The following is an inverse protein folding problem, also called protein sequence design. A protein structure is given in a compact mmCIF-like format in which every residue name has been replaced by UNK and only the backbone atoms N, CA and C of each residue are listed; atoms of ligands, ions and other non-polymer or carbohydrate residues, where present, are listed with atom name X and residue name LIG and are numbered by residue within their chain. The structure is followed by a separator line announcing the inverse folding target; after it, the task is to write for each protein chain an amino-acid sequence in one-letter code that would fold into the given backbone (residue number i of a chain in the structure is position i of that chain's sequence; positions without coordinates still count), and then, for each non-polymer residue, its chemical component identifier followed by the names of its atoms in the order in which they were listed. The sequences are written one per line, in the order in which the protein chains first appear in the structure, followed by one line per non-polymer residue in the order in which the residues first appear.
data_IF_719512108548
#
_entry.id   IF_719512108548
#
_cell.length_a   1.000
_cell.length_b   1.000
_cell.length_c   1.000
_cell.angle_alpha   90.00
_cell.angle_beta   90.00
_cell.angle_gamma   90.00
#
_symmetry.space_group_name_H-M   'P 1'
#
loop_
_entity.id
_entity.type
_entity.pdbx_description
1 polymer ?
#
# COMPACT_ATOMS: atom_id res chain seq x y z
N UNK A 1 -54.25 60.69 -3.77
CA UNK A 1 -55.27 60.65 -2.70
C UNK A 1 -55.39 60.11 -1.87
N UNK A 2 -55.47 60.87 -0.16
CA UNK A 2 -55.58 61.66 0.34
C UNK A 2 -56.18 60.83 1.48
N UNK A 3 -55.57 61.15 2.71
CA UNK A 3 -56.65 61.99 3.86
C UNK A 3 -56.28 60.99 4.72
N UNK A 4 -56.34 61.24 5.89
CA UNK A 4 -56.14 62.10 7.41
C UNK A 4 -56.48 61.45 8.35
N UNK A 5 -56.04 61.93 9.53
CA UNK A 5 -55.90 62.86 10.72
C UNK A 5 -56.56 61.90 11.85
N UNK A 6 -55.52 61.94 12.72
CA UNK A 6 -55.67 62.66 13.92
C UNK A 6 -56.51 62.87 14.77
N UNK A 7 -55.85 62.81 16.22
CA UNK A 7 -56.16 63.63 17.37
C UNK A 7 -55.63 62.81 18.78
N UNK A 8 -54.91 63.20 19.74
CA UNK A 8 -54.52 63.57 20.60
C UNK A 8 -55.65 64.13 21.62
N UNK A 9 -55.71 64.54 23.19
CA UNK A 9 -54.95 64.14 24.07
C UNK A 9 -55.91 63.93 25.32
N UNK A 10 -54.96 64.10 26.53
CA UNK A 10 -55.42 64.38 27.76
C UNK A 10 -54.91 63.62 29.00
N UNK A 11 -54.08 64.07 29.54
CA UNK A 11 -53.99 64.28 31.06
C UNK A 11 -55.05 63.74 31.89
N UNK A 12 -54.41 62.52 32.98
CA UNK A 12 -55.02 62.84 34.36
C UNK A 12 -53.79 62.40 35.38
N UNK A 13 -53.40 63.11 36.30
CA UNK A 13 -52.32 63.14 37.36
C UNK A 13 -52.99 61.93 38.60
N UNK A 14 -52.20 61.11 39.22
CA UNK A 14 -52.84 60.69 40.53
C UNK A 14 -51.33 60.06 41.28
N UNK A 15 -51.04 60.79 42.38
CA UNK A 15 -49.86 60.48 42.64
C UNK A 15 -50.44 59.54 44.28
N UNK A 16 -49.75 57.94 44.28
CA UNK A 16 -49.83 57.60 46.18
C UNK A 16 -48.91 56.94 45.90
N UNK A 17 -48.20 56.95 47.08
CA UNK A 17 -47.08 56.86 47.95
C UNK A 17 -47.10 55.26 48.14
N UNK A 18 -45.93 54.30 47.73
CA UNK A 18 -44.94 53.84 48.58
C UNK A 18 -45.70 52.67 49.71
N UNK A 19 -44.57 51.43 49.07
CA UNK A 19 -43.73 50.54 49.91
C UNK A 19 -42.96 49.11 49.37
N UNK A 20 -41.31 49.63 49.66
CA UNK A 20 -40.61 48.78 49.12
C UNK A 20 -40.93 47.31 49.33
N UNK A 21 -40.40 46.36 48.24
CA UNK A 21 -40.16 44.76 48.92
C UNK A 21 -38.70 44.79 47.76
N UNK A 22 -37.85 44.69 48.38
CA UNK A 22 -36.35 44.15 48.59
C UNK A 22 -36.88 42.78 47.87
N UNK A 23 -36.67 42.60 46.40
CA UNK A 23 -36.68 41.27 45.50
C UNK A 23 -35.35 40.83 45.23
N UNK A 24 -34.82 40.08 46.51
CA UNK A 24 -33.39 39.70 45.92
C UNK A 24 -33.23 38.44 44.81
N UNK A 25 -32.56 39.08 43.75
CA UNK A 25 -32.47 38.83 41.99
C UNK A 25 -31.67 37.68 42.60
N UNK A 26 -31.78 35.97 42.86
CA UNK A 26 -30.96 35.06 42.98
C UNK A 26 -30.61 34.82 40.96
N UNK A 27 -29.19 35.63 40.92
CA UNK A 27 -28.48 35.07 39.80
C UNK A 27 -28.38 33.32 39.88
N UNK A 28 -28.70 32.43 39.29
CA UNK A 28 -28.52 31.40 38.36
C UNK A 28 -27.49 31.39 37.53
N UNK A 29 -26.07 30.92 37.61
CA UNK A 29 -25.30 31.02 37.05
C UNK A 29 -25.00 29.58 36.85
N UNK A 30 -26.00 29.21 35.41
CA UNK A 30 -25.34 28.30 34.89
C UNK A 30 -24.28 27.81 34.26
N UNK A 31 -23.20 27.00 34.83
CA UNK A 31 -21.91 27.08 33.97
C UNK A 31 -23.06 25.88 33.45
N UNK A 32 -22.28 26.16 32.36
CA UNK A 32 -21.96 25.46 30.71
C UNK A 32 -21.23 24.25 30.90
N UNK A 33 -21.05 23.14 31.54
CA UNK A 33 -19.86 22.14 31.14
C UNK A 33 -19.67 21.79 29.50
N UNK A 34 -19.01 22.44 29.03
CA UNK A 34 -18.59 21.87 27.68
C UNK A 34 -17.77 20.54 27.65
N UNK A 35 -18.66 19.23 27.64
CA UNK A 35 -17.89 17.97 26.81
C UNK A 35 -17.37 17.80 26.29
N UNK A 36 -15.96 18.90 26.02
CA UNK A 36 -15.06 17.98 25.08
C UNK A 36 -14.98 16.52 24.88
N UNK A 37 -15.57 15.96 24.32
CA UNK A 37 -15.30 14.60 23.92
C UNK A 37 -14.51 14.52 22.74
N UNK A 38 -13.23 14.01 23.65
CA UNK A 38 -11.94 13.70 22.85
C UNK A 38 -12.39 12.57 21.96
N UNK A 39 -12.90 12.96 20.67
CA UNK A 39 -12.85 11.82 19.67
C UNK A 39 -11.37 11.26 20.32
N UNK A 40 -11.86 10.09 20.28
CA UNK A 40 -10.37 8.93 20.61
C UNK A 40 -9.98 9.10 19.09
N UNK A 41 -8.67 8.96 18.64
CA UNK A 41 -8.43 8.70 17.69
C UNK A 41 -8.86 7.60 16.62
N UNK A 42 -9.43 7.33 15.86
CA UNK A 42 -10.12 6.16 15.44
C UNK A 42 -8.61 5.68 14.45
N UNK A 43 -7.87 4.44 15.31
CA UNK A 43 -6.73 3.28 15.00
C UNK A 43 -7.22 2.51 13.64
N UNK A 44 -6.47 2.98 12.99
CA UNK A 44 -6.91 2.19 11.38
C UNK A 44 -5.70 0.69 11.65
N UNK A 45 -6.55 -0.12 11.19
CA UNK A 45 -5.75 -1.72 11.38
C UNK A 45 -5.75 -2.17 9.57
N UNK A 46 -4.08 -2.20 9.10
CA UNK A 46 -4.23 -2.52 8.23
C UNK A 46 -3.31 -4.13 8.06
N UNK A 47 -3.91 -5.41 7.33
CA UNK A 47 -2.87 -6.33 7.30
C UNK A 47 -2.58 -6.47 5.46
N UNK A 48 -0.88 -6.18 5.24
CA UNK A 48 -0.28 -6.09 3.88
C UNK A 48 0.49 -8.17 3.86
N UNK A 49 -0.60 -8.02 2.91
CA UNK A 49 0.16 -9.71 2.68
C UNK A 49 1.08 -9.37 1.14
N UNK A 50 1.87 -10.08 0.93
CA UNK A 50 2.77 -9.70 0.24
C UNK A 50 3.56 -10.77 -0.45
N UNK A 51 3.75 -10.83 -1.79
CA UNK A 51 4.81 -11.72 -2.77
C UNK A 51 5.99 -11.16 -3.25
N UNK A 52 6.65 -11.40 -3.50
CA UNK A 52 7.73 -11.13 -4.17
C UNK A 52 8.44 -12.32 -4.90
N UNK A 53 8.99 -12.23 -6.27
CA UNK A 53 10.38 -12.98 -6.78
C UNK A 53 9.55 -14.57 -7.13
N UNK A 54 8.43 -14.43 -7.64
CA UNK A 54 7.19 -15.87 -7.85
C UNK A 54 7.94 -16.84 -8.55
N UNK A 55 8.97 -15.97 -9.79
CA UNK A 55 9.39 -16.81 -10.72
C UNK A 55 8.71 -18.41 -11.14
N UNK A 56 7.18 -17.85 -11.79
CA UNK A 56 6.91 -18.88 -12.38
C UNK A 56 6.81 -20.21 -11.32
N UNK A 57 7.14 -20.44 -10.17
CA UNK A 57 6.58 -21.15 -9.71
C UNK A 57 5.31 -21.67 -8.95
N UNK A 58 4.41 -22.34 -10.10
CA UNK A 58 3.21 -22.51 -9.75
C UNK A 58 3.27 -24.16 -9.07
N UNK A 59 3.98 -25.12 -9.60
CA UNK A 59 3.98 -26.50 -8.55
C UNK A 59 5.36 -26.09 -7.14
N UNK A 60 4.75 -27.18 -6.54
CA UNK A 60 5.52 -27.34 -5.20
C UNK A 60 6.96 -27.16 -5.86
N UNK A 61 7.73 -26.64 -4.44
CA UNK A 61 9.43 -26.94 -4.89
C UNK A 61 10.01 -27.34 -3.61
N UNK A 62 10.80 -27.86 -3.85
CA UNK A 62 11.88 -28.43 -2.34
C UNK A 62 12.05 -27.34 -1.67
N UNK A 63 12.74 -27.97 -0.53
CA UNK A 63 13.46 -27.19 0.76
C UNK A 63 14.90 -26.68 0.22
N UNK A 64 15.18 -27.32 -1.52
CA UNK A 64 16.02 -26.54 -1.81
C UNK A 64 15.74 -25.53 -3.25
N UNK A 65 14.50 -25.03 -3.20
CA UNK A 65 14.34 -24.76 -4.35
C UNK A 65 14.11 -24.71 -5.73
N UNK A 66 14.39 -26.54 -5.87
CA UNK A 66 14.13 -27.04 -7.05
C UNK A 66 12.89 -28.18 -6.89
N UNK A 67 12.46 -28.57 -8.46
CA UNK A 67 11.28 -29.31 -8.39
C UNK A 67 11.18 -30.12 -7.39
N UNK A 68 9.52 -30.22 -6.68
CA UNK A 68 9.66 -31.16 -5.43
C UNK A 68 8.75 -32.29 -6.02
N UNK A 69 9.19 -33.46 -5.92
CA UNK A 69 8.65 -34.75 -6.05
C UNK A 69 7.63 -35.32 -5.63
N UNK A 70 6.21 -36.19 -6.24
CA UNK A 70 5.31 -36.77 -5.60
C UNK A 70 5.28 -36.99 -4.00
N UNK A 71 6.65 -38.26 -4.14
CA UNK A 71 6.58 -39.11 -3.11
C UNK A 71 6.86 -37.78 -1.94
N UNK A 72 7.79 -36.85 -2.13
CA UNK A 72 8.16 -35.66 -0.92
C UNK A 72 7.04 -34.88 -0.67
N UNK A 73 6.23 -34.35 -1.93
CA UNK A 73 4.65 -33.80 -1.62
C UNK A 73 3.80 -34.75 -0.91
N UNK A 74 3.46 -35.74 -0.91
CA UNK A 74 2.65 -36.38 -0.34
C UNK A 74 3.07 -36.91 1.27
N UNK A 75 4.66 -36.67 1.76
CA UNK A 75 5.33 -36.39 3.21
C UNK A 75 5.21 -35.49 3.67
N UNK A 76 4.94 -34.32 2.84
CA UNK A 76 4.58 -33.12 3.57
C UNK A 76 6.37 -31.91 3.45
N UNK A 77 6.98 -32.18 2.59
CA UNK A 77 8.38 -32.02 2.46
C UNK A 77 8.65 -31.15 1.21
N UNK A 78 7.20 -30.83 0.50
CA UNK A 78 7.61 -29.64 -0.07
C UNK A 78 6.61 -28.75 -0.23
N UNK A 79 7.06 -27.58 -0.35
CA UNK A 79 6.74 -26.03 -0.37
C UNK A 79 6.46 -24.94 -1.45
N UNK A 80 5.49 -24.05 -1.13
CA UNK A 80 5.04 -23.15 -2.03
C UNK A 80 4.25 -23.81 -3.37
N UNK A 81 4.21 -23.24 -4.71
CA UNK A 81 3.38 -23.73 -5.59
C UNK A 81 1.84 -23.13 -5.26
N UNK A 82 0.97 -22.57 -6.47
CA UNK A 82 0.10 -21.42 -6.77
C UNK A 82 -1.07 -21.87 -5.86
N UNK A 83 -1.53 -23.16 -5.29
CA UNK A 83 -2.78 -23.34 -5.09
C UNK A 83 -2.11 -23.66 -3.64
N UNK A 84 -0.65 -23.68 -3.08
CA UNK A 84 -0.89 -23.80 -1.36
C UNK A 84 -0.50 -22.01 -1.19
N UNK A 85 -0.14 -21.18 -1.77
CA UNK A 85 -0.21 -19.69 -2.01
C UNK A 85 -1.91 -19.07 -2.26
N UNK A 86 -2.53 -19.53 -2.77
CA UNK A 86 -4.03 -19.43 -2.57
C UNK A 86 -4.60 -19.69 -1.41
N UNK A 87 -4.59 -20.86 -0.98
CA UNK A 87 -5.01 -21.00 0.04
C UNK A 87 -4.54 -20.25 1.56
N UNK A 88 -3.07 -20.27 1.38
CA UNK A 88 -2.70 -19.35 2.58
C UNK A 88 -2.73 -18.14 2.30
N UNK A 89 -3.07 -17.03 1.15
CA UNK A 89 -4.19 -15.56 1.32
C UNK A 89 -5.20 -16.21 1.49
N UNK A 90 -6.39 -17.03 1.14
CA UNK A 90 -7.39 -17.22 1.61
C UNK A 90 -7.57 -16.71 3.09
N UNK A 91 -6.94 -18.18 3.99
CA UNK A 91 -6.96 -18.23 5.44
C UNK A 91 -6.54 -16.70 6.07
N UNK A 92 -5.14 -16.03 5.58
CA UNK A 92 -4.64 -14.64 5.76
C UNK A 92 -6.12 -13.71 5.89
N UNK A 93 -6.76 -13.75 4.52
CA UNK A 93 -7.73 -12.62 4.52
C UNK A 93 -8.72 -12.91 5.51
N UNK A 94 -8.99 -14.02 5.72
CA UNK A 94 -10.41 -14.67 6.93
C UNK A 94 -9.97 -13.95 8.35
N UNK A 95 -8.61 -13.69 8.99
CA UNK A 95 -8.35 -13.70 9.83
C UNK A 95 -7.84 -11.65 10.00
N UNK A 96 -8.17 -11.80 8.71
CA UNK A 96 -7.63 -10.31 8.27
C UNK A 96 -9.04 -9.08 8.64
N UNK A 97 -9.16 -7.77 9.17
CA UNK A 97 -9.85 -6.77 8.75
C UNK A 97 -9.91 -6.19 7.82
N UNK A 98 -9.25 -5.64 7.60
CA UNK A 98 -8.52 -4.83 6.37
C UNK A 98 -7.05 -5.71 6.04
N UNK A 99 -7.60 -5.82 4.51
CA UNK A 99 -6.02 -6.60 4.12
C UNK A 99 -5.96 -5.78 2.59
N UNK A 100 -4.45 -5.63 2.57
CA UNK A 100 -4.72 -6.03 0.61
C UNK A 100 -3.54 -6.90 0.95
N UNK A 101 -3.71 -7.47 -0.86
CA UNK A 101 -2.37 -8.03 -1.21
C UNK A 101 -1.37 -7.57 -2.25
N UNK A 102 0.21 -7.67 -2.30
CA UNK A 102 0.59 -6.77 -3.07
C UNK A 102 2.25 -7.43 -3.71
N UNK A 103 2.83 -7.42 -4.89
CA UNK A 103 4.17 -8.20 -5.12
C UNK A 103 5.16 -7.15 -5.42
N UNK A 104 5.97 -7.53 -4.77
CA UNK A 104 7.37 -7.38 -5.27
C UNK A 104 8.25 -7.59 -6.83
N UNK A 105 7.32 -7.56 -7.83
CA UNK A 105 7.93 -7.92 -8.84
C UNK A 105 8.57 -9.45 -8.82
N UNK A 106 8.76 -9.34 -10.43
CA UNK A 106 9.80 -10.31 -10.95
C UNK A 106 8.80 -11.93 -10.43
N UNK A 107 7.54 -11.66 -11.00
CA UNK A 107 7.03 -13.16 -11.57
C UNK A 107 6.78 -14.10 -12.62
N UNK A 108 7.96 -13.21 -13.86
CA UNK A 108 8.49 -13.56 -14.64
C UNK A 108 9.41 -14.92 -14.50
N UNK A 109 9.93 -15.62 -15.82
CA UNK A 109 11.11 -16.71 -15.76
C UNK A 109 10.69 -17.70 -14.46
N UNK A 110 12.02 -18.88 -14.31
CA UNK A 110 12.71 -19.52 -13.50
C UNK A 110 12.04 -20.92 -13.98
N UNK A 111 10.49 -21.03 -14.50
CA UNK A 111 10.45 -22.64 -15.33
C UNK A 111 9.78 -22.73 -16.77
N UNK A 112 9.19 -23.88 -17.39
CA UNK A 112 8.51 -23.78 -18.68
C UNK A 112 7.84 -23.26 -18.49
N UNK A 113 6.68 -23.02 -17.62
CA UNK A 113 5.53 -21.97 -17.51
C UNK A 113 5.79 -20.82 -18.03
N UNK A 114 7.05 -20.39 -17.68
CA UNK A 114 7.06 -18.86 -18.20
C UNK A 114 7.46 -19.31 -19.72
N UNK A 115 7.99 -19.75 -20.21
CA UNK A 115 8.76 -20.31 -21.58
C UNK A 115 7.73 -20.20 -22.30
N UNK A 116 6.50 -21.34 -21.90
CA UNK A 116 5.31 -21.48 -22.92
C UNK A 116 4.24 -20.88 -22.56
N UNK A 117 4.33 -19.87 -21.68
CA UNK A 117 2.90 -19.32 -21.47
C UNK A 117 3.06 -17.67 -21.49
N UNK A 118 4.53 -17.49 -21.42
CA UNK A 118 5.03 -15.90 -21.07
C UNK A 118 4.48 -15.57 -19.86
N UNK A 119 3.95 -14.09 -19.40
CA UNK A 119 3.27 -13.69 -18.04
C UNK A 119 1.54 -13.75 -18.32
N UNK A 120 0.82 -14.83 -19.31
CA UNK A 120 -0.32 -15.36 -19.29
C UNK A 120 -0.49 -16.13 -18.26
N UNK A 121 -0.29 -16.51 -17.56
CA UNK A 121 -0.31 -17.61 -17.00
C UNK A 121 -0.04 -17.26 -15.60
N UNK A 122 0.93 -16.27 -15.60
CA UNK A 122 0.99 -15.47 -14.36
C UNK A 122 -0.46 -14.72 -13.86
N UNK A 123 -0.73 -13.75 -14.93
CA UNK A 123 -1.76 -12.90 -14.64
C UNK A 123 -2.87 -13.90 -14.47
N UNK A 124 -3.54 -14.71 -15.37
CA UNK A 124 -4.40 -15.74 -14.32
C UNK A 124 -4.40 -15.99 -13.41
N UNK A 125 -3.69 -16.58 -12.54
CA UNK A 125 -3.02 -16.78 -11.33
C UNK A 125 -3.35 -15.52 -10.01
N UNK A 126 -2.28 -14.29 -10.51
CA UNK A 126 -2.64 -13.29 -9.38
C UNK A 126 -4.09 -12.79 -9.76
N UNK A 127 -4.36 -12.66 -11.02
CA UNK A 127 -6.42 -12.21 -10.58
C UNK A 127 -6.91 -12.99 -10.23
N UNK A 128 -6.84 -14.54 -9.95
CA UNK A 128 -7.38 -15.21 -9.26
C UNK A 128 -7.30 -15.12 -7.69
N UNK A 129 -5.86 -15.02 -7.79
CA UNK A 129 -5.70 -14.47 -5.99
C UNK A 129 -5.94 -13.29 -5.42
N UNK A 130 -6.59 -12.51 -6.09
CA UNK A 130 -7.20 -10.91 -5.78
C UNK A 130 -6.27 -10.09 -5.32
N UNK A 131 -5.32 -9.88 -6.06
CA UNK A 131 -3.93 -8.83 -5.72
C UNK A 131 -4.61 -7.76 -6.22
N UNK A 132 -4.21 -6.71 -5.25
CA UNK A 132 -4.27 -5.56 -5.18
C UNK A 132 -3.48 -4.21 -5.94
N UNK A 133 -2.43 -4.54 -6.33
CA UNK A 133 -1.35 -3.79 -7.41
C UNK A 133 0.18 -5.66 -7.24
N UNK A 134 0.98 -4.36 -8.18
CA UNK A 134 2.86 -4.77 -8.34
C UNK A 134 3.18 -3.99 -8.87
N UNK A 135 4.58 -4.00 -8.32
CA UNK A 135 5.66 -3.30 -9.30
C UNK A 135 6.38 -4.49 -10.34
N UNK A 136 6.90 -3.25 -11.23
CA UNK A 136 7.75 -4.29 -12.36
C UNK A 136 9.05 -4.09 -11.77
N UNK A 137 9.46 -6.01 -11.82
CA UNK A 137 10.67 -6.84 -11.36
C UNK A 137 11.46 -6.49 -12.62
N UNK A 138 12.91 -6.89 -12.70
CA UNK A 138 13.57 -6.73 -14.28
C UNK A 138 13.17 -7.64 -15.36
N UNK A 139 12.76 -9.08 -14.44
CA UNK A 139 12.40 -10.25 -15.24
C UNK A 139 11.38 -9.84 -16.13
N UNK A 140 10.14 -9.05 -15.66
CA UNK A 140 9.30 -8.39 -16.38
C UNK A 140 9.83 -7.73 -17.84
N UNK A 141 10.90 -7.46 -17.82
CA UNK A 141 11.64 -6.85 -19.34
C UNK A 141 12.39 -7.92 -19.97
N UNK A 142 12.51 -9.24 -19.58
CA UNK A 142 13.46 -10.25 -20.42
C UNK A 142 12.89 -10.54 -21.63
N UNK A 143 12.03 -10.53 -22.23
CA UNK A 143 11.30 -10.65 -23.57
C UNK A 143 10.73 -9.36 -23.91
N UNK A 144 10.86 -7.85 -22.68
CA UNK A 144 11.22 -6.81 -23.95
C UNK A 144 9.56 -6.19 -23.60
N UNK A 145 9.12 -4.95 -23.54
CA UNK A 145 8.27 -4.18 -23.54
C UNK A 145 6.81 -5.06 -24.03
N UNK A 146 7.04 -5.85 -25.35
CA UNK A 146 6.17 -6.24 -26.25
C UNK A 146 5.10 -7.30 -25.03
N UNK A 147 5.67 -8.10 -24.45
CA UNK A 147 5.60 -9.37 -23.57
C UNK A 147 5.14 -8.48 -22.18
N UNK A 148 6.08 -7.93 -21.58
CA UNK A 148 5.12 -6.70 -20.51
C UNK A 148 3.77 -6.08 -20.85
N UNK A 149 3.86 -5.41 -21.89
CA UNK A 149 2.46 -4.86 -22.20
C UNK A 149 1.47 -6.19 -22.19
N UNK A 150 1.77 -7.21 -23.11
CA UNK A 150 0.58 -7.96 -22.96
C UNK A 150 0.56 -8.73 -21.63
N UNK A 151 1.00 -9.13 -20.77
CA UNK A 151 0.74 -9.10 -19.25
C UNK A 151 0.24 -8.38 -18.43
N UNK A 152 0.49 -6.83 -18.62
CA UNK A 152 -0.37 -6.07 -18.02
C UNK A 152 -2.00 -5.90 -18.43
N UNK A 153 -2.13 -5.97 -19.73
CA UNK A 153 -3.74 -6.20 -20.47
C UNK A 153 -4.04 -7.22 -19.81
N UNK A 154 -3.49 -8.02 -19.05
CA UNK A 154 -4.31 -9.51 -19.12
C UNK A 154 -4.93 -9.26 -17.28
N UNK A 155 -3.82 -8.05 -16.98
CA UNK A 155 -4.58 -7.98 -15.13
C UNK A 155 -5.37 -7.28 -14.99
N UNK A 156 -6.07 -7.54 -13.56
CA UNK A 156 -7.08 -6.39 -13.28
C UNK A 156 -6.65 -5.73 -12.28
N UNK A 157 -5.32 -5.53 -11.72
CA UNK A 157 -4.69 -4.50 -10.94
C UNK A 157 -3.91 -4.08 -11.67
N UNK A 158 -3.08 -2.41 -10.58
CA UNK A 158 -2.40 -1.66 -11.62
C UNK A 158 -0.77 -2.15 -11.32
N UNK A 159 -0.21 -2.05 -12.51
CA UNK A 159 1.08 -2.80 -12.13
C UNK A 159 1.50 -0.92 -12.23
N UNK A 160 2.90 -0.79 -11.38
CA UNK A 160 3.26 0.31 -11.07
C UNK A 160 5.20 0.13 -11.14
N UNK A 161 5.72 1.72 -11.47
CA UNK A 161 7.02 2.10 -11.88
C UNK A 161 7.45 3.55 -11.80
N UNK A 162 8.16 3.49 -10.39
CA UNK A 162 8.18 5.29 -10.49
C UNK A 162 9.43 5.93 -10.85
N UNK A 163 10.26 5.02 -11.18
CA UNK A 163 11.44 5.56 -11.53
C UNK A 163 11.90 5.19 -12.83
N UNK A 164 11.31 5.17 -13.77
CA UNK A 164 11.53 5.11 -15.06
C UNK A 164 10.45 5.86 -16.00
N UNK A 165 11.27 6.76 -16.75
CA UNK A 165 10.38 7.26 -18.36
C UNK A 165 10.20 6.59 -19.56
N UNK A 166 8.87 5.97 -19.12
CA UNK A 166 8.36 5.39 -20.39
C UNK A 166 7.75 5.79 -21.58
N UNK A 167 7.83 7.34 -21.64
CA UNK A 167 6.90 8.50 -22.88
C UNK A 167 7.23 7.84 -23.90
N UNK A 168 8.84 7.52 -24.25
CA UNK A 168 9.49 7.39 -25.27
C UNK A 168 8.87 5.91 -25.92
N UNK A 169 8.45 4.91 -25.02
CA UNK A 169 7.51 3.66 -25.28
C UNK A 169 6.23 3.64 -25.36
N UNK A 170 5.93 3.02 -27.12
CA UNK A 170 4.53 3.73 -27.33
C UNK A 170 3.72 2.40 -26.49
N UNK A 171 4.28 1.04 -26.39
CA UNK A 171 3.65 -0.11 -25.26
C UNK A 171 3.39 0.26 -24.29
N UNK A 172 4.16 0.90 -23.15
CA UNK A 172 4.12 1.19 -22.38
C UNK A 172 3.56 2.89 -21.36
N UNK A 173 3.95 3.67 -22.30
CA UNK A 173 3.44 4.82 -22.12
C UNK A 173 2.08 5.56 -21.43
N UNK A 174 1.05 4.55 -22.04
CA UNK A 174 -0.78 4.31 -21.14
C UNK A 174 -0.95 3.78 -20.21
N UNK A 175 -0.02 2.98 -19.85
CA UNK A 175 -0.39 1.39 -19.07
C UNK A 175 0.14 1.97 -17.77
N UNK A 176 1.42 2.52 -17.91
CA UNK A 176 2.52 1.92 -16.89
C UNK A 176 2.27 3.05 -15.41
N UNK A 177 1.76 3.38 -15.23
CA UNK A 177 1.70 4.62 -13.66
C UNK A 177 2.74 4.78 -12.61
N UNK A 178 2.72 5.36 -12.06
CA UNK A 178 3.97 5.63 -11.14
C UNK A 178 4.01 5.16 -9.90
N UNK A 179 2.60 5.31 -9.19
CA UNK A 179 1.87 6.02 -8.27
C UNK A 179 0.32 5.19 -8.44
N UNK A 180 -0.31 4.33 -7.38
CA UNK A 180 -1.53 4.99 -7.42
C UNK A 180 -2.36 4.70 -6.33
N UNK A 181 -3.41 5.30 -6.03
CA UNK A 181 -4.72 5.51 -4.62
C UNK A 181 -5.35 3.59 -4.86
N UNK A 182 -5.34 3.04 -3.61
CA UNK A 182 -6.41 2.36 -3.27
C UNK A 182 -7.48 2.40 -2.20
N UNK A 183 -8.45 2.02 -1.72
CA UNK A 183 -9.31 2.64 -0.84
C UNK A 183 -9.55 1.08 -0.16
N UNK A 184 -9.26 1.00 1.34
CA UNK A 184 -9.49 -0.29 1.73
C UNK A 184 -9.80 0.27 3.31
N UNK A 185 -11.37 -0.01 3.82
CA UNK A 185 -11.60 -0.06 4.81
C UNK A 185 -12.56 1.35 5.13
N UNK A 186 -12.33 2.27 3.88
CA UNK A 186 -12.81 3.71 4.43
C UNK A 186 -11.20 4.58 4.02
N UNK A 187 -9.83 4.51 4.15
CA UNK A 187 -9.00 4.76 4.17
C UNK A 187 -8.12 4.81 2.80
N UNK A 188 -7.69 5.97 2.58
CA UNK A 188 -6.83 5.92 1.23
C UNK A 188 -4.81 5.42 1.78
N UNK A 189 -4.56 4.40 0.63
CA UNK A 189 -3.69 3.89 0.91
C UNK A 189 -2.64 4.15 -0.67
N UNK A 190 -1.83 4.78 -0.43
CA UNK A 190 -0.98 5.26 -2.05
C UNK A 190 -0.09 4.27 -1.74
N UNK A 191 0.47 3.36 -3.06
CA UNK A 191 1.41 2.75 -3.62
C UNK A 191 1.89 3.04 -4.56
N UNK A 192 3.15 2.89 -4.27
CA UNK A 192 4.73 3.92 -5.28
C UNK A 192 5.27 2.28 -6.10
N UNK A 193 5.18 2.39 -7.23
CA UNK A 193 6.49 0.74 -7.84
C UNK A 193 7.68 1.62 -7.63
N UNK A 194 8.33 0.63 -7.48
CA UNK A 194 10.40 0.70 -7.98
C UNK A 194 10.48 -0.39 -8.38
N UNK A 195 11.67 -0.19 -9.75
CA UNK A 195 12.40 -1.28 -10.35
C UNK A 195 13.72 -0.77 -10.44
N UNK A 196 14.76 -2.05 -10.28
CA UNK A 196 16.30 -1.72 -10.45
C UNK A 196 16.50 -0.54 -10.88
N UNK A 197 17.54 0.14 -10.83
CA UNK A 197 17.78 1.67 -11.47
C UNK A 197 18.70 0.76 -12.96
N UNK A 198 19.59 -0.43 -12.49
CA UNK A 198 20.27 -1.12 -13.35
C UNK A 198 19.66 -1.91 -14.55
N UNK A 199 18.41 -1.84 -14.35
CA UNK A 199 17.35 -2.84 -15.10
C UNK A 199 17.95 -3.07 -17.33
N UNK A 200 18.27 -2.02 -17.60
CA UNK A 200 19.04 -2.38 -18.83
C UNK A 200 20.61 -2.80 -18.65
N UNK A 201 21.35 -3.52 -17.38
CA UNK A 201 22.17 -4.35 -17.27
C UNK A 201 21.51 -5.59 -16.90
N UNK A 202 20.53 -5.82 -16.81
CA UNK A 202 20.17 -7.62 -15.94
C UNK A 202 18.86 -7.50 -16.81
N UNK A 203 18.28 -7.06 -18.21
CA UNK A 203 17.28 -7.68 -18.77
C UNK A 203 16.86 -6.23 -20.22
N UNK A 204 16.10 -6.65 -20.97
CA UNK A 204 15.69 -6.20 -22.02
C UNK A 204 14.74 -4.96 -22.15
N UNK A 205 14.48 -3.96 -21.63
CA UNK A 205 14.25 -3.03 -21.63
C UNK A 205 13.71 -2.38 -23.12
N UNK A 206 14.69 -2.16 -23.84
CA UNK A 206 14.74 -1.19 -24.76
C UNK A 206 15.04 -0.07 -24.67
N UNK A 207 15.93 0.62 -25.97
CA UNK A 207 16.25 2.21 -25.87
C UNK A 207 15.52 2.93 -25.41
N UNK A 208 14.17 3.05 -25.38
CA UNK A 208 13.11 3.87 -25.37
C UNK A 208 12.80 4.27 -24.01
N UNK A 209 13.13 3.66 -22.66
CA UNK A 209 12.88 3.17 -21.03
C UNK A 209 14.07 4.14 -20.84
N UNK A 210 14.44 4.61 -19.75
CA UNK A 210 15.30 4.84 -18.79
C UNK A 210 14.95 5.45 -17.47
N UNK A 211 15.53 5.01 -16.63
CA UNK A 211 15.68 4.47 -15.34
C UNK A 211 16.59 5.36 -14.53
N UNK A 212 16.27 6.21 -13.42
CA UNK A 212 16.32 7.05 -12.84
C UNK A 212 16.56 6.54 -10.83
N UNK A 213 17.04 7.99 -9.78
CA UNK A 213 18.02 7.07 -8.91
C UNK A 213 16.36 7.08 -8.57
N UNK A 214 16.37 5.34 -7.35
CA UNK A 214 15.25 5.52 -7.22
C UNK A 214 14.70 6.40 -5.72
N UNK A 215 15.81 6.94 -4.74
CA UNK A 215 15.23 8.06 -3.88
C UNK A 215 14.35 9.00 -4.24
N UNK A 216 15.16 9.67 -4.99
CA UNK A 216 14.51 10.95 -5.75
C UNK A 216 12.83 10.62 -6.52
N UNK A 217 12.79 9.55 -7.06
CA UNK A 217 11.72 9.15 -7.66
C UNK A 217 10.74 8.67 -6.65
N UNK A 218 10.68 8.04 -5.90
CA UNK A 218 9.88 7.83 -4.69
C UNK A 218 9.92 9.40 -3.79
N UNK A 219 10.36 9.92 -3.13
CA UNK A 219 10.19 11.13 -2.82
C UNK A 219 9.24 12.02 -3.53
N UNK A 220 9.74 11.81 -5.25
CA UNK A 220 8.57 13.03 -5.51
C UNK A 220 7.13 12.24 -5.97
N UNK A 221 7.01 10.91 -6.28
CA UNK A 221 5.33 10.36 -5.41
C UNK A 221 5.17 10.42 -4.61
N UNK A 222 5.62 10.59 -3.21
CA UNK A 222 5.35 10.72 -1.72
C UNK A 222 4.72 12.31 -1.85
N UNK A 223 5.62 12.97 -2.05
CA UNK A 223 5.28 14.42 -2.52
C UNK A 223 4.07 14.93 -2.92
N UNK A 224 3.51 14.20 -3.70
CA UNK A 224 2.06 14.06 -4.54
C UNK A 224 1.00 13.53 -4.25
N UNK A 225 1.33 12.08 -3.30
CA UNK A 225 0.07 11.87 -2.76
C UNK A 225 0.00 12.51 -1.47
N UNK A 226 1.01 12.83 -0.94
CA UNK A 226 0.93 13.96 0.27
C UNK A 226 0.07 14.83 0.01
N UNK A 227 0.49 16.03 -1.35
CA UNK A 227 -0.62 16.94 -2.08
C UNK A 227 -2.04 16.73 -1.61
N UNK A 228 -2.30 15.56 -2.59
CA UNK A 228 -3.35 15.09 -2.13
C UNK A 228 -4.54 14.11 -0.94
N UNK A 229 -3.62 14.62 0.12
CA UNK A 229 -4.08 14.18 1.24
C UNK A 229 -3.84 12.96 1.60
N UNK A 230 -3.19 11.97 0.73
CA UNK A 230 -3.24 10.63 1.08
C UNK A 230 -1.63 10.13 2.12
N UNK A 231 -2.04 10.06 3.60
CA UNK A 231 -1.33 9.82 4.24
C UNK A 231 -0.49 8.28 5.04
N UNK A 232 -1.19 7.28 3.96
CA UNK A 232 -0.59 5.71 3.95
C UNK A 232 0.30 5.34 3.05
N UNK A 233 1.31 5.22 2.79
CA UNK A 233 1.94 5.04 1.75
C UNK A 233 2.68 4.14 2.16
N UNK A 234 2.69 3.22 0.85
CA UNK A 234 3.73 1.96 0.64
C UNK A 234 4.18 2.11 -0.33
N UNK A 235 5.97 1.30 -0.55
CA UNK A 235 6.66 1.74 -1.71
C UNK A 235 6.32 -0.41 -2.13
N UNK A 236 6.14 -0.52 -3.23
CA UNK A 236 6.48 -1.58 -3.79
C UNK A 236 7.96 -1.93 -4.72
N UNK A 237 8.91 -2.39 -4.37
CA UNK A 237 9.74 -2.59 -4.35
C UNK A 237 10.67 -3.68 -5.37
N UNK A 238 11.19 -3.42 -6.28
CA UNK A 238 11.91 -4.47 -6.66
C UNK A 238 13.26 -4.25 -6.95
N UNK A 239 14.07 -2.71 -5.85
CA UNK A 239 15.70 -2.63 -6.51
C UNK A 239 16.55 -3.27 -5.17
N UNK A 240 15.82 -4.17 -4.70
CA UNK A 240 17.25 -4.75 -3.51
C UNK A 240 16.90 -4.48 -2.24
N UNK A 241 17.05 -5.53 -1.21
CA UNK A 241 17.31 -5.49 0.39
C UNK A 241 17.73 -3.62 0.78
N UNK A 242 19.02 -3.86 -0.05
CA UNK A 242 20.07 -2.55 0.73
C UNK A 242 19.76 -0.96 -0.03
N UNK A 243 19.14 -1.14 -1.36
CA UNK A 243 18.59 -0.13 -1.60
C UNK A 243 17.44 0.41 -0.81
N UNK A 244 16.01 -0.95 -0.89
CA UNK A 244 15.24 -0.25 0.24
C UNK A 244 15.38 0.51 1.51
N UNK A 245 16.77 0.13 2.27
CA UNK A 245 17.24 0.77 3.23
C UNK A 245 17.85 1.74 2.82
N UNK A 246 18.27 2.00 1.95
CA UNK A 246 18.59 3.67 1.38
C UNK A 246 17.28 4.41 0.74
N UNK A 247 16.54 3.90 0.64
CA UNK A 247 15.46 4.96 0.53
C UNK A 247 14.57 4.93 1.32
N UNK A 248 14.41 3.95 2.46
CA UNK A 248 13.87 4.29 3.81
C UNK A 248 15.10 5.41 4.58
N UNK A 249 15.93 5.46 4.70
CA UNK A 249 16.70 6.31 5.21
C UNK A 249 16.89 7.73 4.81
N UNK A 250 16.72 7.92 3.33
CA UNK A 250 17.19 9.37 2.74
C UNK A 250 15.23 9.66 2.09
N UNK A 251 14.20 8.97 2.35
CA UNK A 251 12.96 9.76 2.45
C UNK A 251 12.22 9.82 3.59
N UNK A 252 11.65 10.72 3.21
CA UNK A 252 10.03 10.88 4.25
C UNK A 252 8.54 10.34 3.96
N UNK A 253 8.31 10.00 4.66
CA UNK A 253 6.18 10.04 4.40
C UNK A 253 6.27 8.54 4.06
N UNK A 254 7.14 7.73 4.10
CA UNK A 254 7.48 6.65 3.24
C UNK A 254 6.61 5.34 4.58
N UNK A 255 5.83 4.86 5.31
CA UNK A 255 5.27 3.96 6.00
C UNK A 255 5.86 2.88 5.92
N UNK A 256 6.05 1.66 4.40
CA UNK A 256 6.20 0.36 4.42
C UNK A 256 6.89 0.82 3.04
N UNK A 257 8.03 -0.80 2.88
CA UNK A 257 8.72 -0.80 1.97
C UNK A 257 8.25 -2.35 1.21
N UNK A 258 8.01 -3.17 0.92
CA UNK A 258 7.58 -4.67 0.38
C UNK A 258 8.67 -4.66 -0.59
N UNK A 259 10.01 -4.88 -0.41
CA UNK A 259 11.02 -5.73 -1.12
C UNK A 259 10.82 -6.86 -2.06
N UNK A 260 11.73 -6.94 -2.56
CA UNK A 260 11.73 -8.06 -4.10
C UNK A 260 13.12 -8.11 -4.34
N UNK A 261 13.56 -8.61 -5.77
CA UNK A 261 14.80 -8.72 -6.14
C UNK A 261 16.08 -9.80 -5.43
N UNK A 262 16.48 -9.17 -4.58
CA UNK A 262 18.11 -10.05 -3.58
C UNK A 262 17.41 -11.46 -3.12
N UNK A 263 15.82 -11.96 -3.18
CA UNK A 263 15.70 -12.95 -2.40
C UNK A 263 15.56 -13.06 -0.83
N UNK A 264 15.42 -11.93 -0.33
CA UNK A 264 16.23 -11.91 0.89
C UNK A 264 15.21 -12.16 2.13
N UNK A 265 15.35 -13.67 3.06
CA UNK A 265 14.37 -13.78 4.20
C UNK A 265 14.58 -13.29 4.90
N UNK A 266 13.65 -11.92 5.40
CA UNK A 266 13.32 -11.12 6.71
C UNK A 266 12.81 -12.35 7.72
N UNK A 267 12.67 -12.59 8.91
CA UNK A 267 11.83 -12.93 9.80
C UNK A 267 12.59 -13.47 11.44
N UNK A 268 11.79 -13.54 12.30
CA UNK A 268 12.31 -13.09 13.73
C UNK A 268 12.54 -14.66 14.28
N UNK A 269 12.08 -15.51 13.45
CA UNK A 269 11.64 -17.36 13.93
C UNK A 269 13.34 -17.79 13.18
N UNK A 270 13.55 -17.47 12.15
CA UNK A 270 14.37 -18.55 11.13
C UNK A 270 16.07 -18.15 11.43
N UNK A 271 16.34 -19.01 11.63
CA UNK A 271 18.16 -18.73 12.22
C UNK A 271 19.40 -18.01 10.47
N UNK A 272 18.24 -18.49 9.68
CA UNK A 272 18.97 -18.44 8.09
C UNK A 272 18.66 -17.17 7.55
N UNK A 273 17.53 -16.11 8.77
CA UNK A 273 17.05 -14.96 8.17
C UNK A 273 18.21 -13.61 7.86
N UNK A 274 18.37 -12.45 6.99
CA UNK A 274 19.41 -11.73 6.87
C UNK A 274 18.81 -10.38 7.60
N UNK A 275 17.77 -10.78 8.48
CA UNK A 275 17.36 -9.38 9.33
C UNK A 275 16.27 -10.05 10.03
N UNK A 276 15.67 -8.92 11.04
CA UNK A 276 13.74 -9.05 11.39
C UNK A 276 13.06 -8.68 10.41
N UNK A 277 11.66 -9.58 10.55
CA UNK A 277 10.79 -9.05 9.98
C UNK A 277 9.66 -8.11 10.97
N UNK A 278 9.52 -6.73 10.58
CA UNK A 278 9.71 -5.78 9.74
C UNK A 278 11.55 -5.65 10.25
N UNK A 279 12.91 -5.28 8.66
CA UNK A 279 13.61 -4.76 9.23
C UNK A 279 13.19 -2.56 9.16
N UNK A 280 13.56 -2.35 10.69
CA UNK A 280 12.72 -0.68 10.75
C UNK A 280 14.21 0.01 10.39
N UNK A 281 13.92 0.80 9.04
CA UNK A 281 15.11 2.07 9.01
C UNK A 281 14.48 3.38 9.35
N UNK A 282 14.82 3.89 10.00
CA UNK A 282 14.17 5.57 10.70
C UNK A 282 12.59 4.56 11.18
N UNK A 283 11.68 5.68 10.34
CA UNK A 283 10.30 5.33 10.90
C UNK A 283 9.79 4.12 9.72
N UNK A 284 10.34 3.88 8.87
CA UNK A 284 9.94 2.84 7.91
C UNK A 284 10.19 1.72 7.80
N UNK A 285 8.92 0.46 7.73
CA UNK A 285 9.49 -0.77 8.06
C UNK A 285 9.19 -1.44 6.67
N UNK A 286 10.35 -2.03 6.13
CA UNK A 286 11.12 -3.45 5.41
C UNK A 286 10.31 -4.73 5.72
N UNK A 287 9.87 -5.07 4.39
CA UNK A 287 9.46 -6.63 4.61
C UNK A 287 9.66 -7.02 3.23
N UNK A 288 9.99 -8.63 3.18
CA UNK A 288 10.57 -9.10 2.01
C UNK A 288 10.41 -10.67 2.15
N UNK A 289 9.51 -11.74 1.06
CA UNK A 289 9.33 -13.10 1.43
C UNK A 289 10.01 -13.58 0.66
N UNK A 290 11.25 -13.58 1.04
CA UNK A 290 12.18 -14.93 0.37
C UNK A 290 12.14 -14.37 -0.77
N UNK A 291 11.54 -15.66 -1.71
CA UNK A 291 11.51 -15.88 -3.12
C UNK A 291 10.51 -17.29 -3.71
N UNK A 292 9.84 -17.77 -4.68
CA UNK A 292 9.29 -18.38 -5.46
C UNK A 292 7.78 -18.85 -4.35
N UNK A 293 7.18 -17.72 -4.04
CA UNK A 293 5.63 -18.39 -3.01
C UNK A 293 6.23 -19.41 -2.14
N UNK A 294 7.38 -19.72 -1.47
CA UNK A 294 7.62 -20.42 -0.48
C UNK A 294 7.31 -20.24 0.76
N UNK A 295 7.54 -18.63 0.94
CA UNK A 295 6.56 -17.88 2.06
C UNK A 295 5.35 -16.58 1.86
N UNK A 296 4.07 -16.74 2.43
CA UNK A 296 3.60 -15.70 2.37
C UNK A 296 3.85 -14.34 3.40
N UNK A 297 4.09 -13.38 2.81
CA UNK A 297 4.23 -12.30 3.72
C UNK A 297 3.05 -12.12 4.79
N UNK A 298 3.06 -11.52 5.96
CA UNK A 298 1.77 -10.95 6.77
C UNK A 298 2.31 -9.97 7.31
N UNK A 299 2.06 -8.29 6.94
CA UNK A 299 3.04 -7.38 7.99
C UNK A 299 1.27 -6.80 8.26
N UNK A 300 1.21 -7.24 9.57
CA UNK A 300 0.09 -6.23 10.69
C UNK A 300 0.46 -4.53 11.33
N UNK A 301 -0.03 -3.18 10.47
CA UNK A 301 0.21 -2.54 11.34
C UNK A 301 -0.86 -1.82 11.40
N UNK A 302 -0.93 -0.63 12.22
CA UNK A 302 -1.74 0.07 13.33
C UNK A 302 -1.69 1.75 12.44
N UNK A 303 -2.36 2.53 11.95
CA UNK A 303 -1.70 4.08 11.74
C UNK A 303 -2.92 4.69 12.55
N UNK A 304 -2.59 5.68 12.95
CA UNK A 304 -3.26 6.93 13.73
C UNK A 304 -3.87 7.88 12.69
N UNK A 305 -4.68 8.88 13.16
CA UNK A 305 -5.52 9.69 11.93
C UNK A 305 -4.55 10.82 11.53
N UNK A 306 -2.93 10.85 11.66
CA UNK A 306 -1.91 11.26 10.89
C UNK A 306 -1.26 10.79 10.12
N UNK A 307 -1.43 8.82 10.30
CA UNK A 307 -0.86 8.16 9.39
C UNK A 307 0.34 7.64 9.56
N UNK A 308 0.76 8.18 10.76
CA UNK A 308 1.97 7.38 11.52
C UNK A 308 1.68 5.72 11.59
N UNK A 309 2.51 4.45 11.45
CA UNK A 309 2.77 3.55 12.38
C UNK A 309 2.78 3.55 13.96
N UNK A 310 1.63 2.77 14.74
CA UNK A 310 1.78 2.90 16.02
C UNK A 310 1.82 1.84 16.46
N UNK A 311 1.83 0.35 15.51
CA UNK A 311 2.21 -1.41 15.76
C UNK A 311 2.61 -1.41 14.78
#
# INVERSE_FOLDING_TARGET
MTFDTDQTPRHDTGITTNRGTIMKRFLTATAALALTSGMAAAEYNLTILHTNDFHARFEPISKYDGPCGAEDNTAGECFGGSARLMTAIAEARERAGNSILVDGGDQFQGTLFYTQYKGTLAAEMMNQMGYDAMTVGNHEFDDGPEVLRGFMDALEFPVLMSNADVTAEPLLADKLAKSTVIEKGGEQIGLIGLTPQDTHELASPGDNITFSDPVAAVQGEVDLLIARGVNKIIVLSHSGYSVDQKVAAETTGVDVIVGGHTNTLLSNTDERAEGPYPTMVAETAIVQAYAYGKYLGELNVTFDDEGNITK
#
